data_IF_294619581617
#
_entry.id   IF_294619581617
#
_cell.length_a   1.000
_cell.length_b   1.000
_cell.length_c   1.000
_cell.angle_alpha   90.00
_cell.angle_beta   90.00
_cell.angle_gamma   90.00
#
_symmetry.space_group_name_H-M   'P 1'
#
loop_
_entity.id
_entity.type
_entity.pdbx_description
1 polymer ?
#
# COMPACT_ATOMS: atom_id res chain seq x y z
N UNK A 1 -1.51 9.97 19.57
CA UNK A 1 -2.44 10.98 18.38
C UNK A 1 -3.36 9.51 17.72
N UNK A 2 -4.60 9.78 17.85
CA UNK A 2 -5.49 7.98 16.84
C UNK A 2 -4.88 8.48 16.09
N UNK A 3 -4.29 7.14 15.33
CA UNK A 3 -4.17 7.43 13.80
C UNK A 3 -5.50 7.10 12.95
N UNK A 4 -6.22 6.36 13.02
CA UNK A 4 -7.81 6.59 12.86
C UNK A 4 -8.24 8.17 12.35
N UNK A 5 -8.15 8.57 13.27
CA UNK A 5 -8.50 10.35 13.48
C UNK A 5 -7.75 11.35 12.16
N UNK A 6 -6.47 10.56 12.16
CA UNK A 6 -5.40 11.52 11.57
C UNK A 6 -5.78 11.09 9.80
N UNK A 7 -6.17 9.93 9.47
CA UNK A 7 -6.68 9.50 8.34
C UNK A 7 -7.96 9.65 8.25
N UNK A 8 -9.28 9.89 8.71
CA UNK A 8 -10.25 10.51 8.87
C UNK A 8 -10.40 12.18 8.41
N UNK A 9 -9.57 12.74 9.04
CA UNK A 9 -8.89 14.14 8.38
C UNK A 9 -8.53 14.07 7.26
N UNK A 10 -7.88 13.07 6.94
CA UNK A 10 -6.70 12.97 5.60
C UNK A 10 -7.93 13.08 4.49
N UNK A 11 -8.79 12.15 4.69
CA UNK A 11 -9.93 11.67 3.83
C UNK A 11 -10.65 12.15 3.39
N UNK A 12 -11.38 13.78 4.54
CA UNK A 12 -11.71 14.76 4.24
C UNK A 12 -11.58 15.75 3.15
N UNK A 13 -10.39 15.89 3.15
CA UNK A 13 -9.73 16.77 2.17
C UNK A 13 -10.47 17.51 0.90
N UNK A 14 -10.51 17.93 -0.07
CA UNK A 14 -10.87 18.48 -1.28
C UNK A 14 -10.37 17.31 -2.29
N UNK A 15 -8.90 17.56 -2.01
CA UNK A 15 -7.51 16.89 -2.42
C UNK A 15 -6.73 16.41 -1.68
N UNK A 16 -5.69 15.53 -2.60
CA UNK A 16 -4.73 15.08 -1.84
C UNK A 16 -3.52 14.87 -2.45
N UNK A 17 -3.23 15.49 -3.40
CA UNK A 17 -2.27 16.02 -3.74
C UNK A 17 -0.56 15.29 -4.29
N UNK A 18 -1.33 13.89 -4.71
CA UNK A 18 -0.50 12.80 -4.85
C UNK A 18 -0.07 12.01 -3.43
N UNK A 19 -0.83 12.02 -2.38
CA UNK A 19 -0.71 11.38 -1.60
C UNK A 19 -0.61 9.88 -1.52
N UNK A 20 0.81 9.01 -0.71
CA UNK A 20 0.83 7.98 -0.78
C UNK A 20 1.16 7.78 0.60
N UNK A 21 0.37 7.17 1.27
CA UNK A 21 0.48 6.76 2.94
C UNK A 21 0.42 5.26 3.50
N UNK A 22 1.42 5.14 4.21
CA UNK A 22 1.93 4.21 5.05
C UNK A 22 0.92 3.70 6.63
N UNK A 23 0.28 2.81 6.22
CA UNK A 23 -0.57 2.32 7.44
C UNK A 23 -0.12 1.62 8.31
N UNK A 24 0.33 1.85 9.52
CA UNK A 24 0.81 0.69 10.51
C UNK A 24 0.00 0.60 11.53
N UNK A 25 -1.43 0.28 11.29
CA UNK A 25 -2.70 0.12 12.59
C UNK A 25 -2.95 -1.32 12.20
N UNK A 26 -4.17 -1.37 12.77
CA UNK A 26 -4.86 -2.64 12.56
C UNK A 26 -5.81 -2.38 11.35
N UNK A 27 -6.31 -3.45 10.80
CA UNK A 27 -7.16 -3.53 9.49
C UNK A 27 -8.12 -3.20 9.79
N UNK A 28 -9.00 -3.53 11.24
CA UNK A 28 -10.41 -3.24 11.51
C UNK A 28 -10.03 -1.57 11.67
N UNK A 29 -9.53 -1.07 12.77
CA UNK A 29 -9.11 0.90 12.37
C UNK A 29 -8.99 1.16 11.18
N UNK A 30 -7.94 0.72 9.97
CA UNK A 30 -8.26 1.04 9.11
C UNK A 30 -10.01 0.96 7.68
N UNK A 31 -10.70 0.14 8.28
CA UNK A 31 -11.25 -0.42 7.37
C UNK A 31 -12.76 0.80 8.26
N UNK A 32 -12.41 1.20 9.37
CA UNK A 32 -13.66 1.90 10.29
C UNK A 32 -13.07 3.01 9.71
N UNK A 33 -11.95 3.81 9.38
CA UNK A 33 -11.43 5.05 8.86
C UNK A 33 -11.99 5.28 7.32
N UNK A 34 -11.57 4.12 6.40
CA UNK A 34 -12.44 3.84 5.26
C UNK A 34 -14.10 4.26 4.73
N UNK A 35 -14.51 3.57 5.77
CA UNK A 35 -16.21 3.49 5.90
C UNK A 35 -16.82 4.31 5.00
N UNK A 36 -16.82 5.61 4.85
CA UNK A 36 -16.84 6.90 4.00
C UNK A 36 -16.82 6.75 2.50
N UNK A 37 -15.58 6.42 2.47
CA UNK A 37 -14.97 6.41 0.73
C UNK A 37 -14.94 5.45 -0.02
N UNK A 38 -15.40 6.08 -1.44
CA UNK A 38 -14.88 4.67 -2.32
C UNK A 38 -13.55 4.43 -2.24
N UNK A 39 -13.20 3.08 -2.25
CA UNK A 39 -12.29 2.45 -1.20
C UNK A 39 -12.50 1.22 -2.67
N UNK A 40 -10.87 0.95 -3.08
CA UNK A 40 -10.40 -0.24 -3.95
C UNK A 40 -9.26 -0.94 -3.46
N UNK A 41 -9.17 -2.01 -3.30
CA UNK A 41 -8.91 -3.01 -2.86
C UNK A 41 -7.35 -3.42 -3.99
N UNK A 42 -6.34 -3.45 -3.61
CA UNK A 42 -5.36 -4.39 -4.80
C UNK A 42 -4.09 -5.05 -3.35
N UNK A 43 -4.40 -6.55 -3.76
CA UNK A 43 -3.26 -7.42 -3.36
C UNK A 43 -2.44 -7.46 -4.35
N UNK A 44 -1.31 -7.34 -4.22
CA UNK A 44 0.38 -7.04 -5.16
C UNK A 44 -0.32 -8.32 -5.58
N UNK A 45 -0.51 -9.63 -4.69
CA UNK A 45 0.27 -11.28 -5.18
C UNK A 45 -1.29 -11.71 -6.46
N UNK A 46 -2.47 -10.78 -6.68
CA UNK A 46 -3.35 -10.69 -7.19
C UNK A 46 -2.94 -10.29 -9.30
N UNK A 47 -1.72 -9.54 -9.20
CA UNK A 47 -1.38 -9.12 -10.07
C UNK A 47 -0.58 -10.66 -11.05
N UNK A 48 -0.38 -11.94 -10.03
CA UNK A 48 0.16 -12.87 -10.97
C UNK A 48 -0.37 -13.59 -11.13
N UNK A 49 -0.27 -14.45 -12.69
CA UNK A 49 -1.45 -15.19 -12.91
C UNK A 49 -1.00 -16.77 -12.65
N UNK A 50 -1.52 -17.32 -11.24
CA UNK A 50 -1.69 -18.43 -11.17
C UNK A 50 -1.08 -19.77 -12.11
N UNK A 51 -1.64 -19.73 -13.21
CA UNK A 51 -1.13 -20.66 -14.47
C UNK A 51 -0.03 -20.21 -15.08
N UNK A 52 0.97 -19.56 -14.92
CA UNK A 52 2.27 -18.92 -15.31
C UNK A 52 2.57 -18.20 -15.23
N UNK A 53 3.03 -18.61 -14.01
CA UNK A 53 3.93 -18.39 -13.00
C UNK A 53 5.44 -17.65 -13.77
N UNK A 54 5.91 -16.33 -13.33
CA UNK A 54 7.16 -16.11 -13.82
C UNK A 54 8.50 -17.03 -13.34
N UNK A 55 9.38 -17.77 -14.58
CA UNK A 55 10.24 -18.52 -13.82
C UNK A 55 12.16 -18.25 -13.21
N UNK A 56 11.88 -16.89 -12.96
CA UNK A 56 13.01 -16.11 -11.99
C UNK A 56 12.39 -14.58 -11.55
N UNK A 57 13.27 -14.18 -11.02
CA UNK A 57 12.76 -13.03 -10.16
C UNK A 57 12.99 -11.78 -10.71
N UNK A 58 13.29 -11.90 -11.66
CA UNK A 58 13.46 -10.80 -13.06
C UNK A 58 12.13 -10.19 -13.48
N UNK A 59 12.07 -12.06 -14.26
CA UNK A 59 10.98 -11.68 -14.73
C UNK A 59 9.72 -11.54 -14.43
N UNK A 60 9.35 -11.85 -13.11
CA UNK A 60 8.58 -11.88 -11.67
C UNK A 60 8.58 -10.36 -11.96
N UNK A 61 9.50 -9.36 -11.46
CA UNK A 61 9.93 -7.79 -11.65
C UNK A 61 9.20 -7.57 -12.62
N UNK A 62 9.54 -7.76 -14.21
CA UNK A 62 8.44 -7.02 -14.97
C UNK A 62 7.30 -7.54 -15.22
N UNK A 63 6.63 -9.05 -15.08
CA UNK A 63 5.42 -8.95 -15.37
C UNK A 63 5.04 -8.40 -14.07
N UNK A 64 5.56 -8.03 -13.11
CA UNK A 64 4.44 -7.20 -11.77
C UNK A 64 4.39 -5.87 -12.43
N UNK A 65 5.74 -5.45 -12.54
CA UNK A 65 5.86 -3.62 -13.14
C UNK A 65 4.69 -3.33 -14.54
N UNK A 66 4.78 -4.26 -14.81
CA UNK A 66 3.39 -4.14 -16.54
C UNK A 66 2.34 -4.67 -15.67
N UNK A 67 2.12 -5.27 -14.89
CA UNK A 67 0.40 -5.82 -14.60
C UNK A 67 0.19 -4.58 -13.80
N UNK A 68 0.81 -4.25 -12.95
CA UNK A 68 0.66 -2.70 -11.74
C UNK A 68 0.15 -1.68 -12.23
N UNK A 69 1.42 -1.21 -13.44
CA UNK A 69 0.96 -0.44 -14.37
C UNK A 69 -0.56 -0.22 -14.82
N UNK A 70 -0.76 -1.57 -15.41
CA UNK A 70 -2.13 -1.34 -16.57
C UNK A 70 -3.28 -1.02 -15.35
N UNK A 71 -3.34 -2.28 -14.28
CA UNK A 71 -4.46 -2.01 -13.09
C UNK A 71 -4.48 -0.27 -12.73
N UNK A 72 -3.20 0.29 -12.17
CA UNK A 72 -3.21 1.69 -12.00
C UNK A 72 -3.83 2.23 -13.10
N UNK A 73 -3.71 2.50 -13.99
CA UNK A 73 -4.27 2.86 -15.30
C UNK A 73 -5.56 2.72 -15.60
N UNK A 74 -6.15 1.75 -14.90
CA UNK A 74 -7.71 1.60 -15.67
C UNK A 74 -8.17 2.32 -14.14
N UNK A 75 -8.03 2.25 -13.30
CA UNK A 75 -9.39 3.20 -11.91
C UNK A 75 -9.63 4.61 -11.74
N UNK A 76 -8.59 5.20 -12.85
CA UNK A 76 -9.20 7.08 -13.26
C UNK A 76 -9.18 8.03 -11.99
N UNK A 77 -9.30 8.10 -11.11
CA UNK A 77 -9.86 8.74 -10.08
C UNK A 77 -10.33 10.06 -10.93
N UNK A 78 -11.62 10.29 -10.20
CA UNK A 78 -11.87 11.88 -10.65
C UNK A 78 -12.32 13.15 -9.31
N UNK A 79 -12.95 14.09 -9.81
CA UNK A 79 -13.16 14.59 -8.59
C UNK A 79 -14.39 14.67 -8.13
N UNK A 80 -15.57 13.74 -8.94
CA UNK A 80 -16.71 13.06 -8.94
C UNK A 80 -16.62 11.69 -7.87
N UNK A 81 -15.57 11.17 -8.65
CA UNK A 81 -14.91 9.41 -7.57
C UNK A 81 -13.76 10.18 -7.85
N UNK A 82 -13.16 10.27 -6.16
CA UNK A 82 -12.39 10.06 -5.51
C UNK A 82 -12.02 8.59 -5.29
N UNK A 83 -10.51 8.36 -4.97
CA UNK A 83 -10.81 7.09 -5.21
C UNK A 83 -9.60 6.29 -3.95
N UNK A 84 -9.61 5.84 -3.29
CA UNK A 84 -8.46 5.28 -2.10
C UNK A 84 -8.06 3.46 -2.49
N UNK A 85 -6.94 3.79 -2.87
CA UNK A 85 -6.29 2.10 -3.07
C UNK A 85 -5.58 1.77 -2.28
N UNK A 86 -6.50 0.62 -1.58
CA UNK A 86 -5.70 -0.19 -0.58
C UNK A 86 -5.48 -1.13 -1.06
N UNK A 87 -3.72 -1.15 -0.56
CA UNK A 87 -2.48 -1.85 -1.77
C UNK A 87 -2.08 -3.03 -0.06
N UNK A 88 -2.48 -4.11 -0.48
CA UNK A 88 -2.03 -5.04 0.31
C UNK A 88 -0.84 -6.22 0.16
N UNK A 89 -0.37 -6.64 0.59
CA UNK A 89 1.27 -7.61 -0.04
C UNK A 89 2.11 -6.90 -0.32
N UNK A 90 2.51 -5.10 0.22
CA UNK A 90 3.33 -4.35 0.20
C UNK A 90 5.16 -5.15 0.03
N UNK A 91 5.21 -5.61 0.64
CA UNK A 91 6.79 -6.92 0.90
C UNK A 91 6.41 -7.20 -0.98
N UNK A 92 5.85 -7.90 -1.53
CA UNK A 92 6.19 -7.97 -2.88
C UNK A 92 7.33 -6.65 -3.76
N UNK A 93 6.72 -5.62 -3.37
CA UNK A 93 7.44 -3.98 -3.62
C UNK A 93 8.65 -4.29 -3.25
N UNK A 94 8.81 -4.71 -2.48
CA UNK A 94 10.15 -4.40 -1.54
C UNK A 94 11.17 -5.64 -2.18
N UNK A 95 10.55 -7.06 -1.85
CA UNK A 95 10.86 -8.18 -2.23
C UNK A 95 11.85 -7.88 -4.18
N UNK A 96 10.65 -7.43 -5.09
CA UNK A 96 11.17 -6.96 -6.13
C UNK A 96 11.82 -5.47 -7.21
N UNK A 97 11.88 -5.11 -5.60
CA UNK A 97 12.52 -3.53 -5.68
C UNK A 97 11.91 -2.78 -6.96
N UNK A 98 10.26 -2.54 -6.99
CA UNK A 98 9.50 -1.67 -7.80
C UNK A 98 9.56 -0.26 -6.81
N UNK A 99 9.80 -0.34 -5.92
CA UNK A 99 9.30 0.91 -5.63
C UNK A 99 7.76 1.42 -5.52
N UNK A 100 8.17 2.72 -4.93
CA UNK A 100 6.69 3.30 -5.70
C UNK A 100 6.40 4.54 -6.38
N UNK A 101 7.35 4.73 -7.15
CA UNK A 101 7.33 5.75 -8.67
C UNK A 101 6.16 5.01 -9.55
N UNK A 102 5.37 4.32 -9.39
CA UNK A 102 4.27 3.48 -10.40
C UNK A 102 2.94 4.71 -10.14
N UNK A 103 2.96 4.30 -8.48
CA UNK A 103 1.95 5.07 -8.32
C UNK A 103 1.82 6.11 -8.19
N UNK A 104 2.87 7.04 -8.49
CA UNK A 104 2.95 8.28 -8.26
C UNK A 104 2.30 9.32 -9.37
N UNK A 105 3.26 8.04 -11.07
CA UNK A 105 3.15 8.71 -11.58
C UNK A 105 1.99 8.14 -12.88
N UNK A 106 1.19 7.47 -12.16
CA UNK A 106 -0.24 6.51 -12.56
C UNK A 106 -1.64 6.49 -11.98
N UNK A 107 -1.15 6.65 -10.51
CA UNK A 107 -3.15 6.64 -10.33
C UNK A 107 -3.04 7.75 -8.96
N UNK A 108 -2.13 8.01 -8.44
CA UNK A 108 -1.98 9.57 -7.22
C UNK A 108 -1.88 10.73 -8.31
N UNK A 109 -2.82 11.49 -7.70
CA UNK A 109 -3.00 12.78 -8.40
C UNK A 109 -4.15 13.79 -7.23
N UNK A 110 -4.79 14.77 -7.86
CA UNK A 110 -5.30 15.38 -6.83
C UNK A 110 -7.04 14.86 -6.30
N UNK A 111 -6.86 13.82 -6.96
CA UNK A 111 -8.44 12.83 -6.58
C UNK A 111 -8.15 11.43 -5.99
N UNK A 112 -6.48 10.88 -6.18
CA UNK A 112 -6.43 9.14 -5.87
C UNK A 112 -5.77 9.32 -4.65
N UNK A 113 -5.61 8.32 -3.72
CA UNK A 113 -4.60 8.40 -2.74
C UNK A 113 -4.35 7.01 -2.51
N UNK A 114 -3.04 6.80 -2.24
CA UNK A 114 -2.69 5.24 -2.00
C UNK A 114 -2.57 4.75 -0.43
N UNK A 115 -3.15 3.88 -0.16
CA UNK A 115 -2.60 3.45 1.43
C UNK A 115 -1.92 2.03 1.19
N UNK A 116 -0.69 2.12 1.49
CA UNK A 116 0.11 0.66 1.93
C UNK A 116 -0.18 0.17 3.33
N UNK A 117 -0.63 -1.01 3.39
CA UNK A 117 -0.84 -2.04 4.56
C UNK A 117 0.24 -1.99 5.24
N UNK A 118 1.26 -2.03 6.07
CA UNK A 118 2.42 -3.08 6.23
C UNK A 118 1.54 -3.96 7.84
N UNK A 119 1.64 -4.93 7.30
CA UNK A 119 1.08 -6.09 8.31
C UNK A 119 2.40 -5.99 9.67
N UNK A 120 2.00 -5.25 10.89
CA UNK A 120 2.97 -5.67 11.60
C UNK A 120 2.23 -6.59 12.24
N UNK A 121 3.75 -7.44 12.85
CA UNK A 121 3.40 -8.92 13.44
C UNK A 121 2.53 -8.92 14.92
N UNK A 122 0.87 -9.21 14.67
CA UNK A 122 0.14 -8.62 15.74
C UNK A 122 0.38 -9.65 16.95
N UNK A 123 1.06 -11.01 16.08
CA UNK A 123 0.84 -11.98 16.83
C UNK A 123 2.10 -12.42 17.70
N UNK A 124 2.77 -12.55 18.13
CA UNK A 124 3.68 -13.68 19.16
C UNK A 124 3.25 -14.93 18.58
N UNK A 125 3.39 -15.31 17.65
CA UNK A 125 3.88 -16.40 16.69
C UNK A 125 5.57 -16.42 16.91
N UNK A 126 4.99 -17.88 18.23
CA UNK A 126 6.04 -18.97 18.43
C UNK A 126 6.87 -19.09 17.65
N UNK A 127 8.14 -18.45 16.41
CA UNK A 127 8.68 -18.91 15.51
C UNK A 127 9.96 -19.51 15.90
N UNK A 128 9.84 -20.69 15.47
CA UNK A 128 11.38 -21.65 15.89
C UNK A 128 12.52 -20.19 16.05
N UNK A 129 13.69 -20.49 16.82
CA UNK A 129 14.84 -19.53 17.17
C UNK A 129 15.46 -19.59 16.16
N UNK A 130 15.42 -20.30 15.05
CA UNK A 130 16.34 -20.11 13.76
C UNK A 130 15.93 -18.65 12.44
N UNK A 131 14.35 -18.15 13.26
CA UNK A 131 13.56 -17.19 12.50
C UNK A 131 13.75 -15.99 13.03
N UNK A 132 14.60 -14.87 12.90
CA UNK A 132 14.74 -13.85 13.02
C UNK A 132 13.53 -12.87 12.63
N UNK A 133 12.77 -12.36 12.99
CA UNK A 133 11.87 -11.51 12.78
C UNK A 133 12.58 -10.04 12.42
N UNK A 134 12.28 -9.28 11.22
CA UNK A 134 13.15 -8.04 11.24
C UNK A 134 11.57 -6.69 11.00
N UNK A 135 11.00 -6.32 11.71
CA UNK A 135 9.75 -5.71 11.83
C UNK A 135 9.85 -4.42 11.05
N UNK A 136 11.90 -3.97 11.35
CA UNK A 136 11.75 -2.48 10.44
C UNK A 136 12.02 -2.62 9.02
N UNK A 137 12.55 -3.75 8.55
CA UNK A 137 13.07 -3.54 7.31
C UNK A 137 11.92 -3.11 6.17
N UNK A 138 10.93 -3.79 6.19
CA UNK A 138 9.63 -3.24 5.52
C UNK A 138 9.61 -1.24 5.68
N UNK A 139 9.42 -1.25 6.35
CA UNK A 139 9.37 0.09 6.94
C UNK A 139 10.24 0.97 6.38
N UNK A 140 11.87 0.87 7.01
CA UNK A 140 12.86 1.23 6.25
C UNK A 140 12.81 1.51 4.75
N UNK A 141 12.57 0.76 3.72
CA UNK A 141 12.07 0.87 2.76
C UNK A 141 11.07 1.94 2.19
N UNK A 142 10.12 1.81 2.92
CA UNK A 142 8.77 2.85 2.56
C UNK A 142 8.88 3.93 2.99
N UNK A 143 9.90 4.46 3.74
CA UNK A 143 10.26 5.31 4.63
C UNK A 143 11.40 6.23 3.75
N UNK A 144 12.04 5.79 3.27
CA UNK A 144 12.84 6.24 2.21
C UNK A 144 12.85 7.48 1.73
N UNK A 145 13.51 8.47 1.71
CA UNK A 145 13.39 9.64 0.91
C UNK A 145 12.65 9.37 -0.17
N UNK A 146 11.59 10.15 -0.60
CA UNK A 146 10.43 10.23 -1.62
C UNK A 146 9.56 9.07 -1.44
N UNK A 147 9.80 8.27 -1.02
CA UNK A 147 8.98 6.90 -1.05
C UNK A 147 7.67 7.24 -0.38
N UNK A 148 6.93 7.31 0.52
CA UNK A 148 5.69 7.89 1.66
C UNK A 148 5.68 9.08 1.34
N UNK A 149 4.38 9.86 1.28
CA UNK A 149 4.33 11.33 1.62
C UNK A 149 4.02 11.35 3.28
N UNK A 150 3.20 9.93 3.93
CA UNK A 150 2.79 10.11 5.66
C UNK A 150 3.10 8.96 5.58
N UNK A 151 3.30 8.73 7.53
CA UNK A 151 3.32 7.67 7.69
C UNK A 151 2.07 7.86 9.20
N UNK A 152 1.10 6.81 9.11
CA UNK A 152 0.01 6.74 9.89
C UNK A 152 0.29 5.32 10.67
N UNK A 153 0.23 6.40 12.49
CA UNK A 153 0.22 4.69 13.50
C UNK A 153 -1.08 4.86 13.72
N UNK A 154 -1.96 3.69 14.40
CA UNK A 154 -2.33 3.10 15.55
C UNK A 154 -1.99 3.17 16.34
N UNK A 155 -1.27 3.44 17.06
CA UNK A 155 -1.22 3.54 19.04
C UNK A 155 -2.29 3.41 19.80
N UNK A 156 -2.65 2.14 20.02
CA UNK A 156 -4.14 1.84 21.02
C UNK A 156 -3.07 1.89 21.89
#
# INVERSE_FOLDING_TARGET
MNGVTELKNLLRQKTWDKDVVLWLGSDAALKDALSLCNTQELDILDLFDPDNLPANDEDARARLATSLRQHLQGLQPTARSKIVLVVRSGGLLVRYNLGLKSFYDWFCGDFGMVIITLARAAEKMAWPAAVVFDDDRLYDYFTGIGMCSRVITDKG
#
